data_IF_111929182386
#
_entry.id   IF_111929182386
#
_cell.length_a   1.000
_cell.length_b   1.000
_cell.length_c   1.000
_cell.angle_alpha   90.00
_cell.angle_beta   90.00
_cell.angle_gamma   90.00
#
_symmetry.space_group_name_H-M   'P 1'
#
loop_
_entity.id
_entity.type
_entity.pdbx_description
1 polymer ?
#
# COMPACT_ATOMS: atom_id res chain seq x y z
N UNK A 1 -7.47 1.10 -13.36
CA UNK A 1 -9.14 1.75 -12.67
C UNK A 1 -9.44 -0.09 -11.72
N UNK A 2 -9.96 0.31 -10.87
CA UNK A 2 -10.18 -0.62 -9.37
C UNK A 2 -11.40 -0.66 -9.43
N UNK A 3 -12.82 -1.32 -9.04
CA UNK A 3 -14.21 -1.16 -9.26
C UNK A 3 -14.37 -2.06 -8.29
N UNK A 4 -15.21 -1.30 -6.74
CA UNK A 4 -15.81 -2.35 -6.11
C UNK A 4 -17.03 -2.12 -6.30
N UNK A 5 -18.07 -3.28 -6.52
CA UNK A 5 -19.52 -3.74 -6.46
C UNK A 5 -20.37 -4.37 -5.76
N UNK A 6 -20.86 -3.83 -4.46
CA UNK A 6 -21.72 -4.27 -3.71
C UNK A 6 -21.07 -5.46 -2.68
N UNK A 7 -19.15 -5.04 -2.63
CA UNK A 7 -18.78 -6.12 -1.99
C UNK A 7 -19.02 -6.40 -0.68
N UNK A 8 -19.09 -7.59 -0.06
CA UNK A 8 -19.11 -8.61 1.03
C UNK A 8 -18.27 -9.57 1.38
N UNK A 9 -17.89 -9.20 2.73
CA UNK A 9 -16.82 -10.25 3.79
C UNK A 9 -17.32 -10.73 4.70
N UNK A 10 -17.11 -12.02 4.96
CA UNK A 10 -17.42 -12.01 6.51
C UNK A 10 -16.13 -13.48 6.94
N UNK A 11 -16.31 -13.61 8.13
CA UNK A 11 -15.49 -14.43 8.84
C UNK A 11 -16.41 -15.56 10.19
N UNK A 12 -16.54 -16.74 9.84
CA UNK A 12 -17.45 -16.96 10.83
C UNK A 12 -18.64 -16.13 10.64
N UNK A 13 -19.35 -15.52 12.16
CA UNK A 13 -20.39 -14.46 12.21
C UNK A 13 -20.24 -13.24 12.38
N UNK A 14 -19.42 -12.76 12.07
CA UNK A 14 -18.60 -11.37 12.12
C UNK A 14 -18.44 -10.89 10.18
N UNK A 15 -19.46 -10.21 10.15
CA UNK A 15 -19.38 -9.50 9.05
C UNK A 15 -18.08 -8.74 9.17
N UNK A 16 -17.08 -8.62 8.37
CA UNK A 16 -16.05 -7.47 8.55
C UNK A 16 -15.91 -6.21 6.83
N UNK A 17 -16.49 -6.96 6.29
CA UNK A 17 -16.87 -6.13 4.67
C UNK A 17 -18.38 -6.04 4.53
N UNK A 18 -18.85 -4.93 4.34
CA UNK A 18 -20.63 -4.65 4.49
C UNK A 18 -21.05 -3.71 3.26
N UNK A 19 -21.44 -4.62 2.37
CA UNK A 19 -22.01 -3.78 0.43
C UNK A 19 -21.32 -2.84 0.53
N UNK A 20 -19.42 -2.98 0.49
CA UNK A 20 -18.51 -1.68 -0.39
C UNK A 20 -18.96 -1.78 -1.59
N UNK A 21 -19.43 -0.45 -1.61
CA UNK A 21 -19.55 -0.17 -3.77
C UNK A 21 -18.30 1.35 -3.48
N UNK A 22 -17.06 1.23 -4.54
CA UNK A 22 -16.44 2.49 -4.06
C UNK A 22 -15.50 2.31 -6.04
N UNK A 23 -15.02 3.33 -6.14
CA UNK A 23 -14.27 3.03 -7.39
C UNK A 23 -12.45 3.20 -7.32
N UNK A 24 -11.39 3.34 -7.80
CA UNK A 24 -10.00 3.86 -7.90
C UNK A 24 -9.70 4.72 -9.04
N UNK A 25 -9.30 5.13 -9.26
CA UNK A 25 -9.49 5.87 -10.58
C UNK A 25 -8.33 5.37 -11.01
N UNK A 26 -7.46 5.06 -12.10
CA UNK A 26 -6.07 5.10 -12.75
C UNK A 26 -5.43 5.98 -12.35
N UNK A 27 -3.98 5.66 -11.97
CA UNK A 27 -3.42 6.58 -11.73
C UNK A 27 -3.74 7.45 -10.11
N UNK A 28 -4.29 6.69 -9.35
CA UNK A 28 -4.65 7.53 -8.30
C UNK A 28 -3.97 7.13 -7.23
N UNK A 29 -3.62 7.59 -5.76
CA UNK A 29 -3.14 6.98 -4.91
C UNK A 29 -4.29 7.53 -4.00
N UNK A 30 -4.85 6.24 -3.06
CA UNK A 30 -5.36 5.83 -2.27
C UNK A 30 -5.03 5.29 -0.96
N UNK A 31 -5.49 6.33 0.31
CA UNK A 31 -5.06 5.70 1.54
C UNK A 31 -7.10 5.01 1.88
N UNK A 32 -6.50 3.93 2.64
CA UNK A 32 -7.33 3.06 3.06
C UNK A 32 -7.20 3.04 4.85
N UNK A 33 -7.87 3.98 5.59
CA UNK A 33 -7.84 4.54 7.12
C UNK A 33 -8.78 3.74 7.91
N UNK A 34 -8.81 3.24 8.83
CA UNK A 34 -9.61 3.42 9.90
C UNK A 34 -9.19 2.31 11.12
N UNK A 35 -9.81 2.10 12.70
CA UNK A 35 -9.64 1.45 13.42
C UNK A 35 -9.12 0.16 13.22
N UNK A 36 -8.52 -0.80 14.40
CA UNK A 36 -8.70 -2.01 13.79
C UNK A 36 -9.70 -2.74 13.47
N UNK A 37 -9.13 -3.69 12.59
CA UNK A 37 -10.62 -4.72 12.84
C UNK A 37 -11.88 -4.01 11.80
N UNK A 38 -11.71 -2.86 10.91
CA UNK A 38 -12.29 -1.98 10.09
C UNK A 38 -12.35 -2.60 9.02
N UNK A 39 -11.95 -3.62 8.56
CA UNK A 39 -11.63 -4.44 7.48
C UNK A 39 -10.55 -3.98 6.12
N UNK A 40 -9.99 -3.08 6.59
CA UNK A 40 -9.07 -2.54 5.45
C UNK A 40 -7.71 -3.66 4.64
N UNK A 41 -7.31 -3.95 5.50
CA UNK A 41 -6.37 -5.53 4.49
C UNK A 41 -7.43 -6.47 4.32
N UNK A 42 -8.49 -6.74 4.44
CA UNK A 42 -9.56 -7.63 3.85
C UNK A 42 -9.57 -7.15 2.66
N UNK A 43 -9.95 -5.69 2.56
CA UNK A 43 -10.64 -5.24 1.15
C UNK A 43 -8.83 -4.92 0.21
N UNK A 44 -8.00 -4.86 0.73
CA UNK A 44 -7.15 -4.92 0.03
C UNK A 44 -6.67 -5.98 -0.51
N UNK A 45 -6.54 -7.08 0.89
CA UNK A 45 -6.05 -8.42 -0.26
C UNK A 45 -7.27 -8.91 -0.83
N UNK A 46 -8.58 -8.51 -0.85
CA UNK A 46 -9.61 -9.05 -2.02
C UNK A 46 -9.00 -8.77 -3.37
N UNK A 47 -8.68 -7.43 -3.52
CA UNK A 47 -8.22 -6.93 -4.99
C UNK A 47 -7.15 -7.67 -5.74
N UNK A 48 -6.31 -8.80 -4.96
CA UNK A 48 -5.50 -9.56 -5.51
C UNK A 48 -5.94 -11.13 -5.31
N UNK A 49 -7.00 -11.11 -4.95
CA UNK A 49 -7.80 -12.79 -4.37
C UNK A 49 -6.58 -13.44 -3.27
N UNK A 50 -6.17 -12.71 -2.21
CA UNK A 50 -5.49 -13.36 -1.34
C UNK A 50 -6.66 -13.61 -0.02
N UNK A 51 -7.78 -12.56 -0.28
CA UNK A 51 -8.85 -13.04 0.05
C UNK A 51 -10.05 -13.05 -0.55
N UNK A 52 -10.96 -14.32 -0.74
CA UNK A 52 -12.24 -14.50 -1.43
C UNK A 52 -13.52 -13.78 -0.88
N UNK A 53 -13.86 -12.85 -1.63
CA UNK A 53 -15.28 -12.27 -1.20
C UNK A 53 -16.65 -13.17 -0.93
N UNK A 54 -17.62 -12.86 -0.30
CA UNK A 54 -18.90 -13.70 0.05
C UNK A 54 -19.99 -13.39 -0.81
N UNK A 55 -19.86 -11.90 -1.41
CA UNK A 55 -20.44 -11.31 -2.16
C UNK A 55 -20.43 -10.37 -3.04
N UNK A 56 -21.00 -9.79 -4.37
CA UNK A 56 -20.39 -8.55 -5.03
C UNK A 56 -19.53 -9.27 -5.77
N UNK A 57 -18.41 -7.62 -6.40
CA UNK A 57 -17.89 -7.96 -7.30
C UNK A 57 -16.59 -6.92 -7.15
N UNK A 58 -15.59 -7.50 -7.87
CA UNK A 58 -14.14 -6.84 -7.90
C UNK A 58 -13.84 -6.58 -9.43
N UNK A 59 -13.50 -5.44 -10.02
CA UNK A 59 -13.02 -5.56 -11.32
C UNK A 59 -11.57 -4.88 -11.32
N UNK A 60 -10.61 -5.28 -12.34
CA UNK A 60 -9.50 -4.98 -12.35
C UNK A 60 -9.01 -4.34 -13.99
N UNK A 61 -9.38 -2.80 -14.46
CA UNK A 61 -9.32 -2.51 -15.81
C UNK A 61 -10.39 -3.22 -16.44
N UNK A 62 -11.56 -3.13 -15.79
CA UNK A 62 -12.72 -3.32 -16.45
C UNK A 62 -13.27 -5.10 -16.36
N UNK A 63 -11.93 -5.71 -16.16
CA UNK A 63 -12.04 -6.88 -16.06
C UNK A 63 -13.17 -7.45 -14.49
N UNK A 64 -13.50 -8.53 -14.42
CA UNK A 64 -13.92 -9.26 -12.68
C UNK A 64 -12.60 -9.64 -12.81
N UNK A 65 -12.47 -9.75 -11.64
CA UNK A 65 -10.82 -10.64 -11.03
C UNK A 65 -11.15 -12.24 -10.79
N UNK A 66 -12.85 -12.18 -10.69
CA UNK A 66 -12.64 -13.80 -10.12
C UNK A 66 -12.77 -14.64 -11.52
N UNK A 67 -13.04 -14.04 -12.69
CA UNK A 67 -12.39 -14.35 -14.15
C UNK A 67 -11.58 -15.04 -14.17
N UNK A 68 -10.68 -14.53 -13.75
CA UNK A 68 -8.84 -14.63 -14.43
C UNK A 68 -7.87 -15.69 -13.66
N UNK A 69 -7.25 -15.87 -14.59
CA UNK A 69 -6.35 -16.78 -14.14
C UNK A 69 -5.30 -15.93 -12.44
N UNK A 70 -5.04 -16.64 -11.39
CA UNK A 70 -4.97 -15.87 -10.32
C UNK A 70 -2.92 -15.19 -10.90
N UNK A 71 -2.38 -16.03 -11.70
CA UNK A 71 -1.26 -15.46 -12.28
C UNK A 71 -1.51 -14.34 -13.23
N UNK A 72 -2.37 -14.49 -14.18
CA UNK A 72 -2.18 -13.35 -14.75
C UNK A 72 -2.88 -11.97 -14.09
N UNK A 73 -3.51 -12.10 -13.11
CA UNK A 73 -4.57 -11.00 -11.95
C UNK A 73 -2.85 -10.34 -11.44
N UNK A 74 -2.09 -11.20 -10.31
CA UNK A 74 -1.20 -11.32 -9.71
C UNK A 74 -0.01 -10.47 -10.43
N UNK A 75 0.39 -10.68 -11.64
CA UNK A 75 1.26 -9.73 -12.32
C UNK A 75 1.23 -8.67 -12.57
N UNK A 76 -0.29 -8.06 -12.92
CA UNK A 76 -0.72 -6.54 -12.61
C UNK A 76 0.32 -5.94 -11.40
N UNK A 77 -0.08 -6.82 -10.51
CA UNK A 77 -0.14 -6.27 -9.10
C UNK A 77 1.36 -5.94 -8.31
N UNK A 78 2.16 -5.52 -7.73
CA UNK A 78 2.96 -5.21 -6.67
C UNK A 78 2.16 -5.22 -5.01
N UNK A 79 2.48 -6.02 -4.36
CA UNK A 79 1.76 -6.24 -3.36
C UNK A 79 3.64 -6.05 -2.20
N UNK A 80 3.25 -4.98 -1.24
CA UNK A 80 3.92 -4.81 0.13
C UNK A 80 3.49 -5.64 1.23
N UNK A 81 3.78 -6.23 1.57
CA UNK A 81 3.07 -6.80 3.11
C UNK A 81 3.80 -5.57 4.41
N UNK A 82 2.50 -6.08 5.11
CA UNK A 82 2.70 -5.50 6.59
C UNK A 82 4.30 -6.26 7.31
N UNK A 83 4.57 -7.06 7.56
CA UNK A 83 5.87 -7.62 7.71
C UNK A 83 6.47 -7.72 6.36
N UNK A 84 8.26 -7.33 6.58
CA UNK A 84 8.97 -7.42 4.96
C UNK A 84 9.09 -8.44 4.23
N UNK A 85 8.09 -9.56 4.33
CA UNK A 85 8.46 -11.00 4.15
C UNK A 85 9.40 -11.35 2.91
N UNK A 86 10.38 -10.44 3.10
CA UNK A 86 11.73 -11.56 1.91
C UNK A 86 12.09 -12.62 2.18
N UNK A 87 12.48 -13.73 1.47
CA UNK A 87 12.70 -15.15 1.39
C UNK A 87 14.16 -14.69 2.38
N UNK A 88 14.33 -15.47 3.27
CA UNK A 88 15.56 -15.27 4.35
C UNK A 88 17.08 -15.40 3.57
N UNK A 89 16.34 -17.28 2.69
CA UNK A 89 17.77 -17.79 1.74
C UNK A 89 17.58 -17.61 0.81
N UNK A 90 17.08 -16.24 0.43
CA UNK A 90 17.72 -15.39 -0.73
C UNK A 90 17.93 -14.11 -0.48
N UNK A 91 19.26 -13.87 -1.46
CA UNK A 91 20.07 -12.46 -1.21
C UNK A 91 18.92 -11.36 -2.03
N UNK A 92 19.24 -9.99 -1.78
CA UNK A 92 18.22 -9.14 -2.24
C UNK A 92 17.93 -9.20 -3.71
N UNK A 93 19.01 -9.38 -4.37
CA UNK A 93 18.94 -9.81 -5.87
C UNK A 93 17.81 -10.34 -6.03
N UNK A 94 18.04 -11.44 -5.57
CA UNK A 94 17.11 -12.95 -5.53
C UNK A 94 15.59 -12.24 -5.29
N UNK A 95 15.57 -12.03 -4.33
CA UNK A 95 14.33 -11.67 -3.70
C UNK A 95 13.83 -10.24 -4.93
N UNK A 96 14.29 -9.09 -5.09
CA UNK A 96 13.61 -8.63 -6.38
C UNK A 96 13.84 -9.06 -7.40
N UNK A 97 14.35 -10.27 -7.86
CA UNK A 97 14.49 -10.48 -9.25
C UNK A 97 13.05 -11.78 -9.67
N UNK A 98 12.86 -11.85 -8.19
CA UNK A 98 11.39 -13.43 -8.10
C UNK A 98 10.53 -13.16 -9.17
N UNK A 99 9.89 -12.17 -8.90
CA UNK A 99 9.02 -11.87 -9.63
C UNK A 99 8.83 -11.76 -11.61
N UNK A 100 10.38 -10.75 -11.56
CA UNK A 100 10.70 -11.27 -13.13
C UNK A 100 10.75 -12.63 -13.46
N UNK A 101 11.58 -13.04 -12.49
CA UNK A 101 11.94 -14.83 -13.15
C UNK A 101 10.65 -14.96 -13.13
N UNK A 102 9.79 -15.67 -12.62
CA UNK A 102 8.11 -15.64 -12.71
C UNK A 102 7.42 -15.50 -14.23
N UNK A 103 7.20 -14.12 -14.28
CA UNK A 103 7.37 -13.60 -15.43
C UNK A 103 8.22 -14.17 -16.62
N UNK A 104 8.73 -15.04 -16.90
CA UNK A 104 10.17 -15.47 -17.68
C UNK A 104 10.82 -14.70 -18.13
N UNK A 105 11.23 -13.84 -17.46
CA UNK A 105 12.06 -12.56 -17.92
C UNK A 105 14.07 -13.58 -17.93
N UNK A 106 14.25 -13.38 -18.97
CA UNK A 106 15.32 -14.01 -19.42
C UNK A 106 16.60 -13.35 -18.31
N UNK A 107 17.51 -14.14 -17.96
CA UNK A 107 18.69 -13.48 -16.95
C UNK A 107 18.97 -12.04 -17.22
N UNK A 108 20.08 -12.26 -18.84
CA UNK A 108 20.61 -10.99 -19.33
C UNK A 108 19.60 -9.73 -18.67
N UNK A 109 20.61 -8.56 -18.29
CA UNK A 109 19.65 -7.53 -17.86
C UNK A 109 19.42 -7.81 -16.40
N UNK A 110 19.49 -9.19 -16.01
CA UNK A 110 19.20 -8.86 -14.37
C UNK A 110 19.93 -7.79 -13.43
N UNK A 111 21.45 -7.81 -12.93
CA UNK A 111 22.00 -6.77 -12.45
C UNK A 111 21.64 -5.48 -12.89
N UNK A 112 21.63 -4.82 -14.00
CA UNK A 112 21.59 -3.79 -14.48
C UNK A 112 19.78 -3.38 -13.31
N UNK A 113 18.84 -4.24 -13.66
CA UNK A 113 17.32 -3.92 -13.17
C UNK A 113 17.33 -4.18 -11.43
N UNK A 114 17.83 -5.04 -11.45
CA UNK A 114 18.09 -4.78 -9.79
C UNK A 114 18.65 -3.54 -9.38
N UNK A 115 19.84 -2.62 -9.72
CA UNK A 115 20.57 -2.16 -9.38
C UNK A 115 19.59 -0.86 -9.52
N UNK A 116 19.23 -1.09 -10.92
CA UNK A 116 17.98 0.12 -11.10
C UNK A 116 16.85 0.26 -9.73
N UNK A 117 16.11 -0.81 -10.16
CA UNK A 117 15.32 -1.04 -8.29
C UNK A 117 15.54 -0.55 -7.41
N UNK A 118 16.75 -1.11 -6.78
CA UNK A 118 17.64 -0.76 -5.57
C UNK A 118 17.46 1.09 -5.57
N UNK A 119 18.02 1.47 -6.77
CA UNK A 119 18.36 3.18 -6.97
C UNK A 119 17.15 3.50 -6.21
N UNK A 120 15.76 3.23 -6.78
CA UNK A 120 14.68 3.79 -6.82
C UNK A 120 13.95 3.66 -5.63
N UNK A 121 14.51 2.86 -4.97
CA UNK A 121 14.22 2.86 -3.25
C UNK A 121 15.55 3.13 -2.60
N UNK A 122 16.41 4.37 -2.83
CA UNK A 122 17.60 4.64 -1.92
C UNK A 122 18.36 3.81 -1.48
N UNK A 123 18.93 2.37 -2.30
CA UNK A 123 19.63 1.51 -1.69
C UNK A 123 20.52 1.87 -2.54
N UNK A 124 22.14 1.01 -2.16
CA UNK A 124 23.26 1.29 -2.70
C UNK A 124 23.16 -0.08 -3.72
N UNK A 125 23.71 -0.09 -5.07
CA UNK A 125 23.51 -1.60 -5.45
C UNK A 125 24.25 -2.43 -4.68
N UNK A 126 25.85 -2.19 -3.82
CA UNK A 126 26.57 -3.18 -3.55
C UNK A 126 25.83 -3.94 -2.45
N UNK A 127 24.62 -3.73 -1.95
CA UNK A 127 23.59 -4.44 -1.48
C UNK A 127 22.92 -5.59 -1.88
N UNK A 128 23.10 -5.95 -3.16
CA UNK A 128 22.50 -6.87 -4.06
C UNK A 128 22.30 -8.25 -3.42
N UNK A 129 23.69 -8.45 -3.07
CA UNK A 129 24.93 -9.65 -2.47
C UNK A 129 24.41 -10.17 -1.26
N UNK A 130 23.92 -9.46 -0.48
CA UNK A 130 23.43 -9.38 0.86
C UNK A 130 22.22 -10.16 1.48
N UNK A 131 22.27 -10.86 2.34
CA UNK A 131 21.05 -11.40 3.05
C UNK A 131 19.97 -10.68 3.54
N UNK A 132 18.98 -10.99 3.88
CA UNK A 132 17.98 -10.26 4.53
C UNK A 132 18.38 -10.02 6.22
N UNK A 133 18.87 -11.30 6.49
CA UNK A 133 19.82 -10.83 8.27
C UNK A 133 20.30 -10.48 8.30
N UNK A 134 21.01 -9.61 7.15
CA UNK A 134 22.28 -8.56 7.15
C UNK A 134 21.46 -6.98 7.00
N UNK A 135 20.60 -6.54 6.65
CA UNK A 135 19.71 -5.61 6.59
C UNK A 135 18.84 -4.78 8.29
N UNK A 136 19.30 -4.07 7.96
CA UNK A 136 18.73 -3.00 9.12
C UNK A 136 16.77 -3.20 8.36
N UNK A 137 15.63 -3.19 9.44
CA UNK A 137 14.61 -2.70 9.43
C UNK A 137 13.92 -2.22 8.08
N UNK A 138 14.81 -0.75 8.26
CA UNK A 138 13.99 -0.10 7.10
C UNK A 138 14.75 -0.47 5.29
N UNK A 139 16.12 -1.09 5.41
CA UNK A 139 16.85 -1.51 4.29
C UNK A 139 15.86 -2.53 4.04
N UNK A 140 15.56 -3.69 5.21
CA UNK A 140 14.49 -4.41 4.83
C UNK A 140 13.32 -4.55 3.70
N UNK A 141 12.93 -3.24 3.99
CA UNK A 141 11.78 -2.43 4.46
C UNK A 141 11.47 -2.38 2.56
N UNK A 142 12.40 -1.69 2.42
CA UNK A 142 12.99 -0.61 1.16
C UNK A 142 13.19 -1.92 0.05
N UNK A 143 13.89 -2.82 0.41
CA UNK A 143 13.75 -4.46 -0.73
C UNK A 143 12.46 -4.92 -1.15
N UNK A 144 11.93 -4.79 -0.27
CA UNK A 144 10.19 -4.90 -0.21
C UNK A 144 9.45 -4.43 -0.96
N UNK A 145 9.38 -3.37 -0.87
CA UNK A 145 9.07 -2.02 -2.08
C UNK A 145 9.86 -2.83 -3.61
N UNK A 146 11.42 -2.37 -3.60
CA UNK A 146 11.74 -2.84 -4.90
C UNK A 146 11.51 -4.12 -5.58
N UNK A 147 11.20 -5.02 -4.60
CA UNK A 147 10.57 -6.55 -5.24
C UNK A 147 9.45 -6.51 -5.24
N UNK A 148 8.47 -5.99 -4.99
CA UNK A 148 6.86 -5.56 -5.32
C UNK A 148 7.00 -4.63 -6.81
N UNK A 149 7.84 -3.72 -7.06
CA UNK A 149 7.98 -2.89 -8.42
C UNK A 149 8.77 -4.04 -9.51
N UNK A 150 9.54 -5.21 -9.10
CA UNK A 150 10.56 -6.06 -9.65
C UNK A 150 9.62 -6.31 -11.07
N UNK A 151 8.41 -6.49 -11.05
CA UNK A 151 7.50 -7.31 -12.28
C UNK A 151 7.29 -6.14 -12.74
N UNK A 152 7.33 -4.58 -12.44
CA UNK A 152 6.54 -3.13 -13.15
C UNK A 152 5.42 -3.16 -13.37
N UNK A 153 4.77 -3.59 -11.93
CA UNK A 153 3.17 -3.68 -11.89
C UNK A 153 2.52 -2.10 -12.79
N UNK A 154 1.41 -2.07 -12.25
CA UNK A 154 0.43 -1.05 -12.97
C UNK A 154 -0.12 -0.75 -11.50
N UNK A 155 -0.40 -1.57 -10.19
CA UNK A 155 -0.97 -0.97 -9.45
C UNK A 155 -0.18 -2.00 -8.37
N UNK A 156 -0.24 -0.66 -7.16
CA UNK A 156 0.73 -1.03 -5.70
C UNK A 156 -0.45 -0.86 -4.58
N UNK A 157 -0.26 -2.92 -4.12
CA UNK A 157 -1.12 -2.30 -3.16
C UNK A 157 -0.14 -2.62 -1.75
N UNK A 158 -0.40 -1.75 -0.69
CA UNK A 158 0.72 -1.88 0.27
C UNK A 158 -0.17 -2.11 1.80
N UNK A 159 -0.06 -3.03 2.67
CA UNK A 159 -0.42 -2.79 3.55
C UNK A 159 0.40 -2.88 5.43
N UNK A 160 0.38 -1.67 5.39
CA UNK A 160 1.12 -0.79 6.58
C UNK A 160 2.76 -0.98 6.30
N UNK A 161 2.73 -0.59 5.34
CA UNK A 161 4.09 -0.69 4.53
C UNK A 161 5.26 0.13 5.58
N UNK A 162 4.99 0.95 6.24
CA UNK A 162 5.35 2.26 7.05
C UNK A 162 5.87 1.85 8.74
N UNK A 163 4.74 1.11 9.09
CA UNK A 163 4.84 1.15 10.37
C UNK A 163 5.82 0.61 11.44
N UNK A 164 6.57 -0.18 11.12
CA UNK A 164 7.66 -1.10 11.78
C UNK A 164 9.21 -0.04 11.31
N UNK A 165 8.85 1.03 11.11
CA UNK A 165 10.27 2.02 10.62
C UNK A 165 10.07 3.25 11.67
N UNK A 166 11.12 3.31 11.80
CA UNK A 166 11.71 4.87 12.68
C UNK A 166 11.05 6.16 11.88
N UNK A 167 10.93 7.26 12.83
CA UNK A 167 10.02 8.46 11.77
C UNK A 167 10.64 8.65 10.59
N UNK A 168 11.85 9.03 10.72
CA UNK A 168 12.81 9.69 9.57
C UNK A 168 12.71 9.02 8.50
N UNK A 169 13.44 7.71 8.39
CA UNK A 169 13.35 6.69 7.59
C UNK A 169 11.33 6.73 6.85
N UNK A 170 10.65 6.90 7.68
CA UNK A 170 9.19 6.48 7.34
C UNK A 170 8.80 7.74 6.45
N UNK A 171 9.28 8.92 6.82
CA UNK A 171 9.14 10.08 5.94
C UNK A 171 10.01 10.23 4.72
N UNK A 172 11.21 10.08 4.59
CA UNK A 172 11.64 9.71 3.72
C UNK A 172 11.20 8.54 2.83
N UNK A 173 10.83 7.20 2.84
CA UNK A 173 10.21 5.83 2.22
C UNK A 173 8.99 6.55 1.38
N UNK A 174 8.44 7.02 2.63
CA UNK A 174 6.54 8.02 2.17
C UNK A 174 6.79 8.84 0.65
N UNK A 175 7.94 10.03 0.87
CA UNK A 175 8.29 10.96 0.23
C UNK A 175 8.59 9.98 -1.44
N UNK A 176 9.61 9.38 -0.74
CA UNK A 176 10.32 8.67 -2.42
C UNK A 176 9.35 7.80 -2.98
N UNK A 177 8.55 7.39 -2.10
CA UNK A 177 7.49 6.44 -2.84
C UNK A 177 6.91 7.23 -3.67
N UNK A 178 6.37 8.03 -3.44
CA UNK A 178 4.93 9.11 -3.63
C UNK A 178 5.41 9.68 -5.08
N UNK A 179 6.88 9.99 -5.37
CA UNK A 179 7.42 11.07 -6.03
C UNK A 179 7.46 9.48 -7.39
N UNK A 180 7.88 8.12 -7.19
CA UNK A 180 7.94 6.92 -7.64
C UNK A 180 6.60 6.79 -8.02
N UNK A 181 5.54 6.61 -7.56
CA UNK A 181 4.22 6.73 -8.11
C UNK A 181 3.57 7.54 -9.02
N UNK A 182 3.99 8.92 -8.94
CA UNK A 182 4.13 9.81 -9.92
C UNK A 182 4.70 9.85 -11.11
N UNK A 183 5.95 9.56 -11.40
CA UNK A 183 7.17 9.14 -12.29
C UNK A 183 6.35 8.01 -12.89
N UNK A 184 5.82 6.90 -12.12
CA UNK A 184 5.36 5.78 -12.98
C UNK A 184 4.04 5.61 -13.34
N UNK A 185 3.31 6.59 -13.13
CA UNK A 185 1.63 6.45 -13.07
C UNK A 185 1.26 5.19 -12.34
N UNK A 186 1.55 4.78 -11.43
CA UNK A 186 0.73 3.62 -10.65
C UNK A 186 -0.59 3.90 -9.92
N UNK A 187 -1.34 3.07 -10.10
CA UNK A 187 -2.38 2.96 -9.07
C UNK A 187 -1.97 2.68 -7.53
N UNK A 188 -2.21 3.63 -6.62
CA UNK A 188 -1.46 3.22 -5.33
C UNK A 188 -3.18 2.89 -4.65
N UNK A 189 -2.84 1.93 -3.83
CA UNK A 189 -3.82 1.55 -2.20
C UNK A 189 -2.81 1.46 -1.59
N UNK A 190 -2.82 2.32 -0.38
CA UNK A 190 -2.21 1.98 1.00
C UNK A 190 -2.96 2.02 2.23
N UNK A 191 -2.79 0.62 2.64
CA UNK A 191 -3.68 0.57 4.54
C UNK A 191 -2.12 1.21 5.30
N UNK A 192 -2.66 1.89 5.94
CA UNK A 192 -2.59 2.53 7.26
C UNK A 192 -3.68 2.80 8.11
N UNK A 193 -3.00 3.12 9.48
CA UNK A 193 -3.77 3.27 10.72
C UNK A 193 -3.22 4.57 11.56
N UNK A 194 -2.56 5.62 10.70
CA UNK A 194 -1.94 6.66 10.73
C UNK A 194 -2.64 7.73 9.76
N UNK A 195 -3.43 8.69 10.07
CA UNK A 195 -4.02 9.51 9.30
C UNK A 195 -3.31 10.52 9.28
N UNK A 196 -2.47 11.00 9.51
CA UNK A 196 -0.86 12.08 8.77
C UNK A 196 -0.50 11.58 7.60
N UNK A 197 -0.15 9.99 7.65
CA UNK A 197 0.46 9.61 6.47
C UNK A 197 -0.60 9.13 5.35
N UNK A 198 -1.58 8.99 5.54
CA UNK A 198 -2.94 9.54 4.53
C UNK A 198 -3.11 10.35 3.61
N UNK A 199 -2.93 11.67 5.02
CA UNK A 199 -3.32 13.49 4.60
C UNK A 199 -1.85 13.50 3.86
N UNK A 200 -0.72 13.09 4.12
CA UNK A 200 0.54 13.23 3.41
C UNK A 200 0.57 12.77 2.20
N UNK A 201 0.44 11.57 2.02
CA UNK A 201 0.59 10.68 0.31
C UNK A 201 -0.36 10.95 -0.54
N UNK A 202 -1.40 10.94 0.14
CA UNK A 202 -2.58 10.25 -0.90
C UNK A 202 -3.01 11.22 -1.70
N UNK A 203 -3.22 11.07 -2.61
CA UNK A 203 -4.83 12.07 -3.24
C UNK A 203 -6.24 12.14 -2.51
N UNK A 204 -6.86 10.62 -2.41
CA UNK A 204 -7.82 10.38 -1.81
C UNK A 204 -7.87 10.22 -0.23
N UNK A 205 -8.83 9.80 0.52
CA UNK A 205 -8.64 9.10 1.84
C UNK A 205 -9.97 8.23 2.06
N UNK A 206 -10.04 7.28 2.30
CA UNK A 206 -11.02 6.54 2.22
C UNK A 206 -10.86 5.60 3.73
N UNK A 207 -12.03 5.98 4.73
CA UNK A 207 -11.99 5.95 5.90
C UNK A 207 -13.36 4.82 6.18
N UNK A 208 -12.80 3.85 6.82
CA UNK A 208 -13.34 2.68 7.05
C UNK A 208 -13.66 2.20 8.53
N UNK A 209 -14.89 2.11 8.49
CA UNK A 209 -15.10 1.64 10.25
C UNK A 209 -16.94 0.99 10.21
N UNK A 210 -16.63 -0.29 11.13
CA UNK A 210 -17.84 -1.14 11.06
C UNK A 210 -18.12 -1.34 9.61
N UNK A 211 -17.13 -2.35 8.74
CA UNK A 211 -17.35 -3.13 7.75
C UNK A 211 -17.25 -2.15 6.17
N UNK A 212 -18.15 -0.80 6.74
CA UNK A 212 -18.57 0.39 5.81
C UNK A 212 -17.38 1.39 5.39
N UNK A 213 -17.95 2.60 4.33
CA UNK A 213 -16.95 3.20 4.01
C UNK A 213 -17.75 4.60 4.86
N UNK A 214 -16.86 5.05 5.48
CA UNK A 214 -17.72 6.51 6.78
C UNK A 214 -17.19 7.50 6.37
N UNK A 215 -16.13 7.89 5.03
CA UNK A 215 -15.75 9.25 4.69
C UNK A 215 -14.62 8.47 3.41
N UNK A 216 -15.31 9.16 2.22
CA UNK A 216 -14.19 9.03 0.37
C UNK A 216 -14.27 10.45 0.52
N UNK A 217 -13.06 10.98 0.43
CA UNK A 217 -12.67 12.95 0.29
C UNK A 217 -11.21 12.41 -0.28
N UNK A 218 -10.95 13.80 -0.57
CA UNK A 218 -10.12 14.59 -0.94
C UNK A 218 -8.63 14.96 0.03
N UNK A 219 -7.78 14.82 0.55
CA UNK A 219 -7.09 15.04 2.07
C UNK A 219 -7.57 16.58 2.70
N UNK A 220 -7.96 17.88 1.54
CA UNK A 220 -8.55 18.70 2.01
C UNK A 220 -9.53 18.44 2.62
N UNK A 221 -10.37 17.99 2.00
CA UNK A 221 -12.02 18.25 1.95
C UNK A 221 -11.83 16.99 3.53
N UNK A 222 -11.50 16.59 3.38
CA UNK A 222 -11.40 15.71 5.07
C UNK A 222 -10.78 16.46 6.01
N UNK A 223 -10.19 17.15 6.22
CA UNK A 223 -9.74 18.27 6.89
C UNK A 223 -10.59 18.87 7.80
N UNK A 224 -11.90 19.46 6.34
CA UNK A 224 -13.21 19.26 6.90
C UNK A 224 -14.04 19.30 7.61
N UNK A 225 -14.08 17.96 7.19
CA UNK A 225 -15.54 17.27 7.51
C UNK A 225 -16.18 16.85 9.17
N UNK A 226 -17.40 16.90 8.92
CA UNK A 226 -17.87 17.81 10.11
C UNK A 226 -19.34 16.31 10.24
N UNK A 227 -18.68 14.93 9.18
CA UNK A 227 -19.81 13.96 9.52
C UNK A 227 -19.21 12.56 10.79
N UNK A 228 -19.30 11.68 10.88
CA UNK A 228 -19.29 10.58 11.57
C UNK A 228 -18.15 10.80 12.53
N UNK A 229 -18.34 10.98 13.59
CA UNK A 229 -17.51 11.30 14.95
C UNK A 229 -15.74 10.57 15.11
N UNK A 230 -16.78 9.55 14.80
CA UNK A 230 -15.29 8.22 14.82
C UNK A 230 -13.99 8.72 13.92
N UNK A 231 -14.60 9.56 12.43
CA UNK A 231 -13.62 10.12 11.35
C UNK A 231 -13.23 11.16 12.12
N UNK A 232 -14.18 12.15 12.45
CA UNK A 232 -13.49 13.67 13.37
C UNK A 232 -12.42 13.43 13.90
N UNK A 233 -12.77 12.45 15.31
CA UNK A 233 -11.50 12.20 16.33
C UNK A 233 -10.37 11.55 15.97
N UNK A 234 -10.41 11.15 14.47
CA UNK A 234 -9.02 10.67 13.72
C UNK A 234 -8.20 11.53 13.18
N UNK A 235 -9.04 12.93 12.57
CA UNK A 235 -8.63 13.64 12.06
C UNK A 235 -8.25 14.77 13.24
N UNK A 236 -8.29 15.14 14.14
CA UNK A 236 -8.19 15.65 15.25
C UNK A 236 -7.05 15.34 15.92
N UNK A 237 -6.83 13.87 16.29
CA UNK A 237 -5.48 13.68 16.70
C UNK A 237 -4.36 14.02 15.57
N UNK A 238 -4.40 14.31 14.44
CA UNK A 238 -3.26 14.55 13.68
C UNK A 238 -3.16 16.10 13.40
N UNK A 239 -4.14 16.83 13.24
CA UNK A 239 -4.08 17.94 13.65
C UNK A 239 -3.81 18.15 15.02
N UNK A 240 -3.67 17.68 16.51
CA UNK A 240 -3.18 18.12 17.45
C UNK A 240 -1.81 17.94 17.64
N UNK A 241 -1.40 16.89 16.55
CA UNK A 241 0.21 16.61 17.12
C UNK A 241 0.55 17.63 15.86
N UNK A 242 0.30 18.26 14.98
CA UNK A 242 1.03 19.24 14.11
C UNK A 242 1.00 20.55 14.63
N UNK A 243 -0.29 20.74 15.44
CA UNK A 243 -0.71 21.88 16.23
C UNK A 243 0.46 22.23 17.35
N UNK A 244 0.59 21.36 17.84
CA UNK A 244 1.52 21.29 19.09
C UNK A 244 3.10 21.09 18.59
N UNK A 245 3.28 20.26 17.59
CA UNK A 245 4.83 20.79 17.14
C UNK A 245 5.37 22.25 16.39
N UNK A 246 4.56 22.38 16.33
CA UNK A 246 4.30 23.96 15.27
C UNK A 246 4.48 25.00 17.05
N UNK A 247 3.91 24.76 17.76
CA UNK A 247 3.83 25.50 19.36
C UNK A 247 4.70 25.60 19.71
N UNK A 248 5.93 24.00 19.46
CA UNK A 248 6.50 24.10 20.00
C UNK A 248 7.81 24.86 19.61
N UNK A 249 8.18 24.94 17.77
CA UNK A 249 8.71 24.89 17.54
C UNK A 249 8.77 27.07 17.32
N UNK A 250 8.04 27.31 17.69
CA UNK A 250 7.69 29.23 17.87
C UNK A 250 8.01 29.46 19.39
N UNK A 251 8.32 28.59 20.05
CA UNK A 251 8.67 29.05 21.76
C UNK A 251 10.13 29.19 21.92
N UNK A 252 10.83 29.23 21.16
CA UNK A 252 11.84 29.53 20.96
C UNK A 252 12.59 30.99 20.36
#
# INVERSE_FOLDING_TARGET
>A
MISFAQVTKGYGNAAVIENISLTIELGAFVALVGASGAGKTTLLKAINRLVEIDGGTIRVDGEDIASLPLATLRRRIGYVFQGVGLFPHMTVAENIWLAPRLQGAAPGGRAERVAHLLDLVSLPADMADRLPAHLSGGQAQRVGFARALGAAPSIMLMDEPFGALDPVTRSELGRAYRALHERMGLTSVLVTHDMAEALLLADRVIVLGGGAVLADLPPRDLLDFRGEPGVRAMIDVARDQADRLEALARAD
#
